data_IF_193917166957
#
_entry.id   IF_193917166957
#
_cell.length_a   1.000
_cell.length_b   1.000
_cell.length_c   1.000
_cell.angle_alpha   90.00
_cell.angle_beta   90.00
_cell.angle_gamma   90.00
#
_symmetry.space_group_name_H-M   'P 1'
#
loop_
_entity.id
_entity.type
_entity.pdbx_description
1 polymer ?
#
# COMPACT_ATOMS: atom_id res chain seq x y z
N UNK A 1 20.96 9.04 5.14
CA UNK A 1 21.37 8.47 3.66
C UNK A 1 19.81 8.81 3.39
N UNK A 2 20.17 9.33 1.76
CA UNK A 2 18.92 10.07 0.96
C UNK A 2 18.46 9.02 0.19
N UNK A 3 17.41 8.61 -0.58
CA UNK A 3 16.87 8.40 -1.64
C UNK A 3 16.98 8.44 -2.91
N UNK A 4 18.10 8.41 -4.41
CA UNK A 4 17.44 9.22 -5.04
C UNK A 4 16.40 8.96 -6.07
N UNK A 5 15.70 9.97 -5.48
CA UNK A 5 14.59 9.71 -6.35
C UNK A 5 14.33 9.93 -8.62
N UNK A 6 15.74 11.46 -7.88
CA UNK A 6 15.67 11.92 -10.06
C UNK A 6 16.17 10.53 -10.98
N UNK A 7 16.86 9.84 -10.91
CA UNK A 7 17.39 8.67 -10.88
C UNK A 7 16.44 7.49 -11.75
N UNK A 8 14.99 7.62 -10.89
CA UNK A 8 13.78 6.54 -10.64
C UNK A 8 12.89 7.26 -11.71
N UNK A 9 13.02 8.27 -12.38
CA UNK A 9 12.06 8.88 -13.37
C UNK A 9 10.34 9.26 -12.24
N UNK A 10 10.91 9.62 -11.16
CA UNK A 10 10.00 9.56 -9.95
C UNK A 10 9.75 11.14 -9.42
N UNK A 11 8.64 11.64 -9.25
CA UNK A 11 8.54 13.12 -9.27
C UNK A 11 7.85 13.12 -7.59
N UNK A 12 8.77 13.75 -6.64
CA UNK A 12 7.86 14.69 -5.52
C UNK A 12 6.18 15.57 -5.63
N UNK A 13 5.73 15.28 -4.52
CA UNK A 13 4.27 15.76 -4.64
C UNK A 13 3.86 16.15 -3.57
N UNK A 14 3.77 17.01 -2.97
CA UNK A 14 3.04 17.53 -1.50
C UNK A 14 2.19 16.74 -1.03
N UNK A 15 1.44 16.66 0.03
CA UNK A 15 0.42 15.42 0.38
C UNK A 15 -1.10 16.52 0.49
N UNK A 16 -0.61 17.82 0.32
CA UNK A 16 -1.76 18.68 0.29
C UNK A 16 -2.25 18.89 -1.14
N UNK A 17 -0.80 18.62 -2.16
CA UNK A 17 -1.53 18.59 -3.98
C UNK A 17 -2.48 17.02 -3.73
N UNK A 18 -1.05 15.94 -3.56
CA UNK A 18 -2.23 15.11 -3.71
C UNK A 18 -3.99 14.55 -2.77
N UNK A 19 -3.90 15.17 -1.66
CA UNK A 19 -5.05 15.17 -0.95
C UNK A 19 -6.27 15.95 -1.94
N UNK A 20 -5.82 17.51 -2.70
CA UNK A 20 -6.46 17.88 -3.43
C UNK A 20 -6.92 17.38 -4.51
N UNK A 21 -6.11 16.71 -5.15
CA UNK A 21 -6.34 15.57 -6.39
C UNK A 21 -6.94 14.86 -6.20
N UNK A 22 -6.85 13.91 -5.33
CA UNK A 22 -7.96 12.93 -4.95
C UNK A 22 -9.12 13.38 -4.60
N UNK A 23 -9.70 14.51 -4.06
CA UNK A 23 -11.06 15.18 -3.52
C UNK A 23 -11.89 15.50 -4.71
N UNK A 24 -10.75 16.19 -5.75
CA UNK A 24 -11.68 16.26 -7.03
C UNK A 24 -12.14 15.60 -7.87
N UNK A 25 -10.97 14.07 -7.91
CA UNK A 25 -11.45 13.12 -8.87
C UNK A 25 -12.44 12.38 -7.69
N UNK A 26 -12.74 12.17 -6.79
CA UNK A 26 -13.99 11.82 -5.71
C UNK A 26 -15.08 12.43 -6.16
N UNK A 27 -15.00 13.81 -6.45
CA UNK A 27 -16.18 14.69 -6.34
C UNK A 27 -16.72 14.42 -8.31
N UNK A 28 -15.31 14.23 -8.91
CA UNK A 28 -16.48 14.29 -10.17
C UNK A 28 -16.76 13.26 -10.69
N UNK A 29 -16.27 11.89 -10.49
CA UNK A 29 -16.32 10.79 -10.46
C UNK A 29 -16.84 9.48 -9.77
N UNK A 30 -17.23 10.14 -8.61
CA UNK A 30 -17.76 9.53 -8.16
C UNK A 30 -16.84 7.83 -7.64
N UNK A 31 -17.70 6.92 -7.41
CA UNK A 31 -16.92 5.63 -7.48
C UNK A 31 -15.99 5.43 -7.78
N UNK A 32 -16.18 5.70 -9.21
CA UNK A 32 -14.86 4.90 -10.57
C UNK A 32 -13.45 5.73 -9.92
N UNK A 33 -13.13 7.00 -9.21
CA UNK A 33 -12.05 7.40 -8.61
C UNK A 33 -11.26 6.84 -8.33
N UNK A 34 -11.78 5.41 -7.44
CA UNK A 34 -11.09 4.17 -6.38
C UNK A 34 -10.28 3.55 -7.26
N UNK A 35 -10.90 3.03 -8.57
CA UNK A 35 -10.28 2.76 -9.63
C UNK A 35 -9.34 3.21 -10.24
N UNK A 36 -9.48 4.41 -10.52
CA UNK A 36 -8.26 5.13 -11.18
C UNK A 36 -6.85 5.79 -10.35
N UNK A 37 -7.20 5.86 -9.53
CA UNK A 37 -6.01 6.15 -8.27
C UNK A 37 -5.24 4.61 -8.10
N UNK A 38 -6.32 3.88 -8.10
CA UNK A 38 -5.81 2.55 -7.95
C UNK A 38 -4.61 1.92 -9.37
N UNK A 39 -5.53 2.10 -10.81
CA UNK A 39 -4.78 1.95 -11.69
C UNK A 39 -3.10 2.82 -11.63
N UNK A 40 -3.20 4.30 -11.69
CA UNK A 40 -1.98 5.40 -11.53
C UNK A 40 -1.14 4.64 -10.32
N UNK A 41 -2.00 4.38 -9.06
CA UNK A 41 -0.86 3.78 -8.09
C UNK A 41 0.01 2.67 -8.67
N UNK A 42 -1.00 1.36 -9.20
CA UNK A 42 -0.07 0.48 -9.93
C UNK A 42 0.98 0.52 -11.02
N UNK A 43 0.79 1.78 -11.81
CA UNK A 43 1.90 2.04 -12.89
C UNK A 43 2.90 2.66 -12.47
N UNK A 44 2.98 3.45 -10.95
CA UNK A 44 3.80 3.96 -10.25
C UNK A 44 4.54 2.82 -9.66
N UNK A 45 4.29 1.69 -9.04
CA UNK A 45 4.76 0.59 -8.41
C UNK A 45 6.33 0.38 -8.64
N UNK A 46 6.47 -0.34 -10.10
CA UNK A 46 7.66 -0.60 -10.57
C UNK A 46 8.98 0.22 -10.82
N UNK A 47 8.69 1.73 -10.62
CA UNK A 47 9.42 2.56 -10.79
C UNK A 47 10.25 2.74 -9.06
N UNK A 48 9.55 2.44 -7.73
CA UNK A 48 9.56 2.51 -6.68
C UNK A 48 10.15 1.30 -6.23
N UNK A 49 10.02 -0.11 -6.66
CA UNK A 49 10.47 -0.85 -6.27
C UNK A 49 11.98 -1.39 -7.19
N UNK A 50 12.15 -0.47 -8.43
CA UNK A 50 13.39 -0.48 -8.77
C UNK A 50 14.31 0.94 -8.07
N UNK A 51 13.71 1.56 -7.22
CA UNK A 51 14.02 2.84 -6.58
C UNK A 51 14.99 2.01 -4.93
N UNK A 52 13.66 0.80 -4.50
CA UNK A 52 14.32 -0.12 -3.33
C UNK A 52 15.82 -0.53 -3.73
N UNK A 53 15.28 -1.71 -4.77
CA UNK A 53 16.66 -2.19 -4.91
C UNK A 53 17.79 -1.77 -5.20
N UNK A 54 18.15 -0.53 -5.95
CA UNK A 54 19.40 0.50 -5.91
C UNK A 54 19.09 0.82 -4.40
N UNK A 55 18.30 1.25 -3.82
CA UNK A 55 18.66 1.61 -2.18
C UNK A 55 19.45 0.71 -1.40
N UNK A 56 18.67 -0.71 -1.30
CA UNK A 56 18.94 -1.57 -0.83
C UNK A 56 20.33 -1.85 -1.19
N UNK A 57 20.58 -2.23 -2.54
CA UNK A 57 22.52 -2.44 -2.91
C UNK A 57 23.54 -1.45 -2.30
N UNK A 58 22.82 -0.49 -2.48
CA UNK A 58 23.77 0.95 -1.85
C UNK A 58 24.09 0.68 -0.52
N UNK A 59 23.36 -0.37 0.30
CA UNK A 59 23.59 -0.27 1.74
C UNK A 59 24.25 -1.31 2.11
N UNK A 60 24.48 -2.26 0.35
CA UNK A 60 25.24 -4.04 0.68
C UNK A 60 24.33 -4.65 0.61
N UNK A 61 22.94 -4.90 0.97
CA UNK A 61 21.98 -6.12 0.63
C UNK A 61 21.88 -6.47 -0.72
N UNK A 62 21.30 -7.52 -0.54
CA UNK A 62 21.31 -8.26 -2.05
C UNK A 62 19.60 -7.69 -2.55
N UNK A 63 19.13 -8.83 -3.29
CA UNK A 63 18.00 -8.20 -4.45
C UNK A 63 16.43 -8.53 -2.89
N UNK A 64 15.60 -7.96 -3.20
CA UNK A 64 14.50 -7.64 -2.18
C UNK A 64 13.66 -9.09 -1.66
N UNK A 65 13.83 -10.10 -2.85
CA UNK A 65 13.36 -11.17 -2.78
C UNK A 65 14.35 -12.25 -1.93
N UNK A 66 15.45 -11.88 -1.88
CA UNK A 66 16.43 -12.94 -1.07
C UNK A 66 16.63 -12.68 0.41
N UNK A 67 15.99 -11.25 0.77
CA UNK A 67 16.51 -11.20 2.40
C UNK A 67 15.59 -11.57 3.13
N UNK A 68 16.45 -11.94 4.45
CA UNK A 68 15.09 -12.56 5.28
C UNK A 68 14.33 -11.99 5.40
N UNK A 69 13.09 -12.68 5.95
CA UNK A 69 11.96 -11.60 6.27
C UNK A 69 11.92 -10.48 7.46
N UNK A 70 12.59 -10.58 8.10
CA UNK A 70 12.80 -9.51 9.36
C UNK A 70 13.85 -8.38 8.77
N UNK A 71 14.79 -8.50 8.28
CA UNK A 71 15.87 -7.66 7.15
C UNK A 71 14.19 -6.91 5.98
N UNK A 72 13.93 -7.68 4.95
CA UNK A 72 13.00 -7.03 4.66
C UNK A 72 11.79 -6.38 4.55
N UNK A 73 11.02 -6.67 6.09
CA UNK A 73 10.78 -5.91 6.79
C UNK A 73 10.98 -4.70 7.39
N UNK A 74 12.60 -4.14 7.74
CA UNK A 74 13.29 -3.47 8.39
C UNK A 74 13.40 -2.72 7.25
N UNK A 75 13.61 -3.14 6.26
CA UNK A 75 14.47 -2.10 5.13
C UNK A 75 13.22 -1.63 3.90
N UNK A 76 12.15 -2.34 3.92
CA UNK A 76 11.01 -1.78 3.41
C UNK A 76 10.30 -0.31 4.54
N UNK A 77 10.52 -0.72 5.67
CA UNK A 77 9.58 0.13 6.50
C UNK A 77 10.69 1.70 6.31
N UNK A 78 11.90 1.43 6.35
CA UNK A 78 12.96 2.58 6.50
C UNK A 78 13.31 3.11 5.33
N UNK A 79 12.86 2.42 3.98
CA UNK A 79 12.64 2.91 2.67
C UNK A 79 11.34 3.71 1.96
N UNK A 80 10.10 3.51 2.45
CA UNK A 80 8.73 4.05 2.71
C UNK A 80 8.90 5.49 3.82
N UNK A 81 9.82 5.09 4.67
CA UNK A 81 9.78 6.21 5.88
C UNK A 81 10.29 7.68 4.89
N UNK A 82 11.71 7.01 4.47
CA UNK A 82 12.20 8.28 3.67
C UNK A 82 12.29 8.58 2.30
N UNK A 83 11.25 7.98 1.96
CA UNK A 83 10.49 8.32 0.63
C UNK A 83 9.10 9.42 0.85
N UNK A 84 9.20 9.78 2.19
CA UNK A 84 8.34 10.56 2.71
C UNK A 84 6.95 10.13 2.33
N UNK A 85 6.13 8.33 2.48
CA UNK A 85 4.99 7.58 2.64
C UNK A 85 4.53 7.84 4.00
N UNK A 86 5.71 7.51 5.18
CA UNK A 86 5.45 7.61 6.05
C UNK A 86 5.83 5.87 6.87
N UNK A 87 5.54 5.95 8.07
CA UNK A 87 6.21 4.61 8.35
C UNK A 87 5.21 3.48 7.84
N UNK A 88 5.87 2.12 7.92
CA UNK A 88 5.14 1.26 7.40
C UNK A 88 5.59 0.16 8.42
N UNK A 89 4.56 -0.72 8.75
CA UNK A 89 4.88 -2.13 9.21
C UNK A 89 4.21 -3.18 8.42
N UNK A 90 5.05 -4.12 8.19
CA UNK A 90 4.65 -5.16 7.46
C UNK A 90 4.46 -6.96 8.69
N UNK A 91 3.41 -7.37 8.46
CA UNK A 91 3.10 -8.51 9.11
C UNK A 91 2.52 -8.91 8.51
N UNK A 92 1.85 -10.32 9.12
CA UNK A 92 0.81 -11.56 8.55
C UNK A 92 -0.10 -11.61 9.79
N UNK A 93 -1.40 -11.44 8.87
CA UNK A 93 -2.83 -11.53 9.75
C UNK A 93 -3.06 -13.21 9.76
N UNK A 94 -2.60 -13.93 8.55
CA UNK A 94 -2.88 -15.42 8.12
C UNK A 94 -1.96 -15.90 7.31
N UNK A 95 -1.64 -17.07 7.15
CA UNK A 95 -0.52 -17.67 6.49
C UNK A 95 -0.34 -17.28 4.93
N UNK A 96 -1.75 -16.65 4.54
CA UNK A 96 -1.65 -16.61 3.16
C UNK A 96 -2.26 -15.20 3.12
N UNK A 97 -2.41 -14.26 4.29
CA UNK A 97 -2.41 -12.90 3.78
C UNK A 97 -1.72 -11.80 5.35
N UNK A 98 -1.06 -11.28 4.20
CA UNK A 98 0.29 -10.11 5.04
C UNK A 98 -0.63 -8.94 5.55
N UNK A 99 -0.42 -8.22 6.32
CA UNK A 99 -0.51 -6.85 6.52
C UNK A 99 0.16 -5.54 6.39
N UNK A 100 -0.11 -4.78 6.00
CA UNK A 100 0.55 -3.49 5.69
C UNK A 100 -0.06 -2.23 6.60
N UNK A 101 0.75 -1.93 8.07
CA UNK A 101 0.17 -0.88 8.92
C UNK A 101 0.76 0.47 8.89
N UNK A 102 -0.01 1.37 9.22
CA UNK A 102 0.93 2.61 9.02
C UNK A 102 -0.36 3.62 10.24
N UNK A 103 0.26 4.45 10.94
CA UNK A 103 -0.50 5.32 11.78
C UNK A 103 -0.15 6.78 11.52
N UNK A 104 0.66 7.15 9.97
CA UNK A 104 0.93 8.00 9.50
C UNK A 104 1.40 8.20 7.97
N UNK A 105 0.59 7.27 7.25
CA UNK A 105 0.54 7.01 6.30
C UNK A 105 0.23 8.65 5.36
N UNK A 106 0.91 8.47 4.19
CA UNK A 106 1.57 9.92 3.85
C UNK A 106 -0.02 10.27 2.59
N UNK A 107 -0.30 9.25 2.50
CA UNK A 107 -1.80 9.46 1.39
C UNK A 107 -3.12 9.54 2.03
N UNK A 108 -3.11 9.01 3.85
CA UNK A 108 -4.46 9.81 4.27
C UNK A 108 -4.37 11.34 5.03
N UNK A 109 -5.39 11.30 4.84
CA UNK A 109 -6.08 12.63 5.49
C UNK A 109 -7.24 12.89 6.21
N UNK A 110 -7.03 12.87 7.73
CA UNK A 110 -7.75 12.32 8.83
C UNK A 110 -9.09 13.58 8.71
N UNK A 111 -8.49 14.95 8.12
CA UNK A 111 -9.94 15.80 8.38
C UNK A 111 -10.78 15.54 7.08
N UNK A 112 -10.42 14.51 6.50
CA UNK A 112 -11.48 14.31 5.07
C UNK A 112 -12.77 13.84 5.33
N UNK A 113 -12.62 13.33 6.54
CA UNK A 113 -13.81 12.34 7.07
C UNK A 113 -14.58 11.29 6.36
N UNK A 114 -13.44 10.66 5.39
CA UNK A 114 -14.27 9.68 4.94
C UNK A 114 -15.47 8.25 4.97
N UNK A 115 -16.09 8.09 4.39
CA UNK A 115 -17.22 7.17 5.49
C UNK A 115 -16.42 5.88 4.76
N UNK A 116 -15.30 5.72 4.00
CA UNK A 116 -15.03 4.72 3.69
C UNK A 116 -13.43 4.43 3.38
N UNK A 117 -12.60 3.89 3.47
CA UNK A 117 -11.06 3.72 3.29
C UNK A 117 -11.45 4.32 1.81
N UNK A 118 -10.22 5.19 1.55
CA UNK A 118 -9.34 5.43 0.98
C UNK A 118 -7.97 6.03 0.04
N UNK A 119 -7.53 5.15 0.60
CA UNK A 119 -6.13 5.28 0.12
C UNK A 119 -5.83 4.31 -0.84
N UNK A 120 -6.49 4.79 -2.16
CA UNK A 120 -6.87 3.85 -3.29
C UNK A 120 -5.55 4.11 -4.05
N UNK A 121 -4.67 5.08 -4.52
CA UNK A 121 -3.15 5.04 -4.86
C UNK A 121 -2.41 4.25 -4.00
N UNK A 122 -2.52 3.99 -2.92
CA UNK A 122 -1.14 3.35 -2.09
C UNK A 122 -1.80 1.53 -2.35
N UNK A 123 -2.99 0.99 -2.51
CA UNK A 123 -3.21 -0.08 -2.84
C UNK A 123 -3.13 -0.51 -4.33
N UNK A 124 -2.44 0.33 -5.08
CA UNK A 124 -2.29 -0.08 -6.73
C UNK A 124 -1.00 0.00 -6.40
N UNK A 125 0.11 0.98 -5.43
CA UNK A 125 1.69 1.05 -5.80
C UNK A 125 1.85 -0.69 -4.70
N UNK A 126 1.30 -0.65 -3.48
CA UNK A 126 1.36 -1.72 -3.10
C UNK A 126 1.42 -2.82 -3.76
N UNK A 127 0.14 -2.90 -4.58
CA UNK A 127 -0.06 -4.35 -5.20
C UNK A 127 1.30 -5.00 -6.40
N UNK A 128 1.58 -3.71 -6.91
CA UNK A 128 2.55 -3.43 -7.83
C UNK A 128 3.72 -3.90 -7.09
N UNK A 129 4.54 -3.22 -5.94
CA UNK A 129 5.76 -3.67 -5.31
C UNK A 129 5.88 -4.37 -5.29
N UNK A 130 5.38 -4.85 -4.13
CA UNK A 130 5.03 -6.31 -3.48
C UNK A 130 4.87 -7.77 -4.13
N UNK A 131 4.05 -7.17 -5.58
CA UNK A 131 4.06 -8.39 -6.51
C UNK A 131 5.35 -8.71 -6.98
N UNK A 132 5.68 -7.88 -7.27
CA UNK A 132 7.49 -7.91 -7.85
C UNK A 132 8.28 -9.28 -6.62
N UNK A 133 8.03 -8.42 -5.52
CA UNK A 133 8.43 -8.69 -4.24
C UNK A 133 8.58 -10.80 -4.46
N UNK A 134 7.44 -10.85 -4.27
CA UNK A 134 6.97 -11.76 -4.68
C UNK A 134 7.09 -12.46 -5.93
N UNK A 135 7.32 -12.28 -6.68
CA UNK A 135 6.99 -12.43 -8.01
C UNK A 135 5.69 -13.01 -8.53
N UNK A 136 4.83 -12.79 -7.80
CA UNK A 136 2.93 -13.21 -8.46
C UNK A 136 2.16 -12.42 -8.38
N UNK A 137 1.47 -12.02 -9.14
CA UNK A 137 0.44 -11.14 -9.07
C UNK A 137 -0.15 -10.76 -7.68
N UNK A 138 -0.30 -9.63 -7.07
CA UNK A 138 -1.25 -9.82 -5.60
C UNK A 138 -2.21 -8.39 -5.96
N UNK A 139 -3.12 -8.77 -5.18
CA UNK A 139 -4.41 -8.00 -4.63
C UNK A 139 -4.28 -7.23 -3.10
N UNK A 140 -4.78 -6.15 -3.42
CA UNK A 140 -4.30 -4.86 -1.95
C UNK A 140 -5.70 -4.20 -2.28
N UNK A 141 -6.08 -4.22 -0.49
CA UNK A 141 -7.63 -3.51 -0.30
C UNK A 141 -7.04 -3.11 1.12
N UNK A 142 -7.58 -2.06 1.59
CA UNK A 142 -7.36 -0.63 2.86
C UNK A 142 -9.08 -1.31 3.74
N UNK A 143 -8.70 -2.01 4.43
CA UNK A 143 -9.56 -2.51 6.12
C UNK A 143 -9.83 -1.71 6.81
N UNK A 144 -8.76 -0.72 6.98
CA UNK A 144 -8.90 0.41 8.00
C UNK A 144 -8.26 1.59 7.84
N UNK A 145 -8.98 2.78 7.56
CA UNK A 145 -7.76 4.33 6.98
C UNK A 145 -8.46 5.14 8.16
N UNK A 146 -7.42 5.63 8.22
CA UNK A 146 -7.44 7.12 9.03
C UNK A 146 -8.19 8.27 8.55
N UNK A 147 -8.65 8.32 7.44
CA UNK A 147 -9.26 9.42 6.53
C UNK A 147 -10.76 8.80 6.65
N UNK A 148 -10.95 7.75 7.11
CA UNK A 148 -11.92 7.40 7.57
C UNK A 148 -12.60 7.27 9.25
N UNK A 149 -11.87 7.39 9.85
CA UNK A 149 -11.70 7.68 11.33
C UNK A 149 -11.24 6.48 12.36
N UNK A 150 -10.21 5.59 11.40
CA UNK A 150 -9.61 4.85 12.26
C UNK A 150 -8.26 5.44 12.81
N UNK A 151 -7.53 4.57 13.98
CA UNK A 151 -6.03 4.88 14.80
C UNK A 151 -5.29 4.79 13.17
N UNK A 152 -5.25 3.73 12.54
CA UNK A 152 -4.23 3.48 11.44
C UNK A 152 -4.62 3.16 9.79
N UNK A 153 -3.97 3.00 8.89
CA UNK A 153 -4.25 2.71 7.62
C UNK A 153 -3.83 1.17 8.02
N UNK A 154 -4.73 0.06 7.66
CA UNK A 154 -4.27 -1.60 7.68
C UNK A 154 -4.58 -1.84 6.07
N UNK A 155 -3.91 -2.02 5.55
CA UNK A 155 -4.00 -2.80 3.84
C UNK A 155 -3.75 -4.42 4.42
N UNK A 156 -4.85 -5.16 3.66
CA UNK A 156 -4.74 -6.45 3.41
C UNK A 156 -3.50 -6.84 2.24
N UNK A 157 -3.02 -8.10 1.83
CA UNK A 157 -2.18 -8.00 0.51
C UNK A 157 -2.31 -9.95 0.34
N UNK A 158 -1.99 -10.31 -0.14
CA UNK A 158 -2.49 -11.91 -0.89
C UNK A 158 -2.51 -12.05 -2.21
N UNK A 159 -2.92 -13.46 -2.77
CA UNK A 159 -2.43 -13.24 -3.96
C UNK A 159 -4.54 -13.13 -4.45
N UNK A 160 -4.72 -12.78 -5.84
CA UNK A 160 -6.10 -12.36 -5.97
C UNK A 160 -7.12 -13.00 -5.63
N UNK A 161 -7.26 -14.19 -5.94
CA UNK A 161 -8.41 -15.38 -5.53
C UNK A 161 -8.42 -15.14 -3.69
N UNK A 162 -7.56 -15.24 -3.14
CA UNK A 162 -7.72 -15.33 -1.75
C UNK A 162 -8.13 -13.68 -1.09
N UNK A 163 -8.03 -12.85 -1.95
CA UNK A 163 -8.30 -11.49 -1.46
C UNK A 163 -9.77 -11.36 -2.07
N UNK A 164 -10.01 -12.16 -3.35
CA UNK A 164 -11.62 -12.10 -4.18
C UNK A 164 -12.53 -12.58 -2.92
N UNK A 165 -11.94 -13.82 -2.38
CA UNK A 165 -12.68 -14.64 -1.25
C UNK A 165 -12.93 -13.71 0.33
N UNK A 166 -11.74 -13.14 0.69
CA UNK A 166 -12.20 -11.81 1.45
C UNK A 166 -13.07 -10.75 1.55
N UNK A 167 -12.80 -10.13 -0.01
CA UNK A 167 -13.45 -8.96 -0.19
C UNK A 167 -15.23 -9.90 -0.52
N UNK A 168 -15.51 -10.59 -0.78
CA UNK A 168 -16.96 -11.13 -0.78
C UNK A 168 -17.44 -11.50 0.49
N UNK A 169 -17.07 -11.87 2.05
CA UNK A 169 -16.91 -12.18 2.90
C UNK A 169 -17.50 -10.96 3.18
N UNK A 170 -16.58 -9.90 2.98
CA UNK A 170 -16.97 -8.47 4.21
C UNK A 170 -18.17 -7.99 3.11
N UNK A 171 -18.39 -7.86 1.92
CA UNK A 171 -19.72 -7.54 1.56
C UNK A 171 -21.09 -8.14 1.67
N UNK A 172 -21.06 -9.26 2.66
CA UNK A 172 -21.92 -10.22 3.32
C UNK A 172 -22.17 -9.96 4.64
N UNK A 173 -20.87 -8.75 5.42
CA UNK A 173 -21.04 -8.00 6.83
C UNK A 173 -19.97 -8.67 7.57
N UNK A 174 -19.27 -9.71 7.29
CA UNK A 174 -18.19 -10.27 8.30
C UNK A 174 -17.32 -9.21 8.10
N UNK A 175 -16.75 -9.52 9.49
CA UNK A 175 -15.45 -8.72 9.88
C UNK A 175 -14.16 -8.90 8.79
N UNK A 176 -13.25 -8.08 8.77
CA UNK A 176 -12.18 -8.42 7.85
C UNK A 176 -11.16 -9.87 8.44
N UNK A 177 -11.08 -9.72 9.55
CA UNK A 177 -10.36 -11.06 10.62
C UNK A 177 -11.03 -12.57 10.09
N UNK A 178 -12.75 -12.28 10.29
CA UNK A 178 -13.22 -13.70 10.47
C UNK A 178 -13.18 -13.85 8.95
N UNK A 179 -13.58 -13.03 8.01
CA UNK A 179 -13.24 -13.07 6.25
C UNK A 179 -11.75 -13.49 6.18
N UNK A 180 -10.39 -13.12 6.50
CA UNK A 180 -9.44 -13.74 6.37
C UNK A 180 -9.37 -15.25 7.20
N UNK A 181 -9.74 -15.34 7.87
CA UNK A 181 -9.92 -16.88 8.49
C UNK A 181 -10.57 -17.96 8.16
N UNK A 182 -11.62 -17.44 7.69
CA UNK A 182 -12.84 -18.72 6.52
C UNK A 182 -12.01 -18.46 5.01
N UNK A 183 -11.64 -17.52 4.39
CA UNK A 183 -10.93 -17.63 2.76
C UNK A 183 -9.60 -18.15 3.04
N UNK A 184 -8.58 -18.00 3.83
CA UNK A 184 -7.17 -18.40 3.82
C UNK A 184 -6.95 -20.14 4.34
#
# INVERSE_FOLDING_TARGET
MTIDLSGSGMLAITRDALTALRAALMRDTGPAAAGYLQEAGYAGGGALFDAFRRWLASRGFGEPESLPVEEFQQESAEFFRLAGWGTLQVGALHDMVATLDSSDWGEASPESALQQPGCHLSAGIFADFFGRVADAPLAVMEVECRSAGADRCRFLLGSTDVMQAVYEQMAQGAGYADAVGASA
#
